data_IF_540090213256
#
_entry.id   IF_540090213256
#
_cell.length_a   1.000
_cell.length_b   1.000
_cell.length_c   1.000
_cell.angle_alpha   90.00
_cell.angle_beta   90.00
_cell.angle_gamma   90.00
#
_symmetry.space_group_name_H-M   'P 1'
#
loop_
_entity.id
_entity.type
_entity.pdbx_description
1 polymer ?
#
# COMPACT_ATOMS: atom_id res chain seq x y z
N UNK A 1 -8.72 13.16 11.45
CA UNK A 1 -7.50 13.92 11.76
C UNK A 1 -6.57 12.53 12.24
N UNK A 2 -5.54 12.30 11.49
CA UNK A 2 -4.86 10.68 12.11
C UNK A 2 -4.47 11.18 13.38
N UNK A 3 -3.81 11.86 14.15
CA UNK A 3 -3.65 12.05 15.01
C UNK A 3 -4.33 12.48 16.28
N UNK A 4 -5.96 12.09 16.44
CA UNK A 4 -6.37 12.19 16.79
C UNK A 4 -7.10 11.26 16.88
N UNK A 5 -7.05 10.00 16.06
CA UNK A 5 -7.41 9.01 15.85
C UNK A 5 -6.48 7.73 16.48
N UNK A 6 -5.15 8.39 16.31
CA UNK A 6 -3.93 7.40 17.09
C UNK A 6 -3.92 8.03 18.36
N UNK A 7 -4.92 8.83 19.08
CA UNK A 7 -4.55 9.17 20.26
C UNK A 7 -3.43 10.31 20.92
N UNK A 8 -2.73 10.50 20.29
CA UNK A 8 -1.20 11.57 20.08
C UNK A 8 -1.74 12.85 20.40
N UNK A 9 -1.65 13.68 21.89
CA UNK A 9 -1.77 15.06 21.77
C UNK A 9 -1.17 15.69 20.54
N UNK A 10 0.37 15.40 20.19
CA UNK A 10 1.22 16.14 19.41
C UNK A 10 1.35 15.53 18.25
N UNK A 11 2.04 16.05 17.12
CA UNK A 11 2.47 15.27 16.12
C UNK A 11 4.11 15.13 16.27
N UNK A 12 4.70 14.10 16.11
CA UNK A 12 6.05 13.19 16.60
C UNK A 12 6.99 14.24 15.47
N UNK A 13 7.94 14.81 15.43
CA UNK A 13 8.94 15.13 15.12
C UNK A 13 9.33 14.52 13.27
N UNK A 14 9.12 13.09 13.97
CA UNK A 14 9.78 12.01 13.23
C UNK A 14 8.26 11.66 12.01
N UNK A 15 6.70 11.91 12.10
CA UNK A 15 6.20 11.90 11.27
C UNK A 15 5.81 13.18 10.82
N UNK A 16 5.99 13.16 9.07
CA UNK A 16 5.69 14.28 8.08
C UNK A 16 4.55 13.57 7.06
N UNK A 17 3.34 14.40 7.12
CA UNK A 17 2.51 14.47 6.44
C UNK A 17 2.30 15.60 5.17
N UNK A 18 2.05 15.28 4.13
CA UNK A 18 1.99 16.14 3.37
C UNK A 18 0.76 16.05 2.27
N UNK A 19 -0.15 17.09 1.49
CA UNK A 19 -1.10 17.30 0.97
C UNK A 19 -0.75 17.96 -0.19
N UNK A 20 -0.50 16.77 -1.37
CA UNK A 20 0.13 17.40 -2.89
C UNK A 20 -1.38 17.18 -3.82
N UNK A 21 -2.31 17.22 -3.67
CA UNK A 21 -3.37 17.66 -4.65
C UNK A 21 -3.59 19.04 -5.09
N UNK A 22 -2.63 20.25 -5.15
CA UNK A 22 -2.97 20.84 -5.21
C UNK A 22 -1.24 21.20 -6.56
N UNK A 23 -0.45 20.17 -6.36
CA UNK A 23 0.21 19.84 -7.28
C UNK A 23 0.12 19.07 -8.82
N UNK A 24 0.78 19.59 -9.78
CA UNK A 24 1.08 18.63 -10.61
C UNK A 24 1.67 17.35 -10.70
N UNK A 25 1.30 16.20 -11.86
CA UNK A 25 2.12 14.79 -11.42
C UNK A 25 3.51 15.07 -11.05
N UNK A 26 4.43 15.57 -11.78
CA UNK A 26 5.81 16.05 -11.92
C UNK A 26 6.07 16.96 -10.54
N UNK A 27 5.53 17.65 -10.34
CA UNK A 27 5.79 18.20 -8.71
C UNK A 27 5.18 17.58 -7.70
N UNK A 28 4.39 16.64 -8.10
CA UNK A 28 4.11 15.38 -7.08
C UNK A 28 5.27 14.40 -6.93
N UNK A 29 5.92 13.76 -8.06
CA UNK A 29 7.06 13.03 -7.79
C UNK A 29 8.45 13.70 -7.53
N UNK A 30 8.28 14.98 -7.71
CA UNK A 30 9.62 16.07 -6.96
C UNK A 30 9.57 16.08 -5.83
N UNK A 31 8.35 16.27 -5.46
CA UNK A 31 8.38 16.70 -4.02
C UNK A 31 8.02 15.57 -2.77
N UNK A 32 7.89 14.06 -3.31
CA UNK A 32 8.33 12.45 -2.53
C UNK A 32 9.76 12.45 -2.43
N UNK A 33 10.56 12.91 -3.69
CA UNK A 33 12.17 12.59 -4.05
C UNK A 33 12.33 13.73 -2.58
N UNK A 34 12.37 15.03 -2.77
CA UNK A 34 12.82 16.25 -2.11
C UNK A 34 12.63 15.70 -0.79
N UNK A 35 11.38 15.44 -0.46
CA UNK A 35 10.85 15.64 1.22
C UNK A 35 11.64 14.28 1.93
N UNK A 36 11.98 13.04 1.18
CA UNK A 36 12.69 11.50 1.07
C UNK A 36 14.22 12.57 0.94
N UNK A 37 14.78 12.98 0.52
CA UNK A 37 16.22 13.64 0.56
C UNK A 37 16.39 14.40 1.96
N UNK A 38 15.45 15.35 2.17
CA UNK A 38 15.50 16.31 3.47
C UNK A 38 14.90 15.57 4.97
N UNK A 39 14.41 14.65 4.69
CA UNK A 39 14.01 13.73 6.18
C UNK A 39 14.77 13.14 6.64
N UNK A 40 15.72 12.31 5.56
CA UNK A 40 16.71 11.21 5.50
C UNK A 40 17.91 12.49 6.03
N UNK A 41 18.50 13.44 5.66
CA UNK A 41 19.39 13.99 6.19
C UNK A 41 19.29 14.91 7.83
N UNK A 42 18.07 15.32 7.56
CA UNK A 42 17.55 15.51 9.11
C UNK A 42 16.86 14.37 10.22
N UNK A 43 17.02 13.28 9.86
CA UNK A 43 16.73 12.38 10.83
C UNK A 43 17.55 10.98 10.69
N UNK A 44 18.67 11.01 9.94
CA UNK A 44 19.67 10.18 9.59
C UNK A 44 19.11 8.59 9.07
N UNK A 45 17.96 8.82 8.75
CA UNK A 45 17.44 7.56 7.90
C UNK A 45 15.62 7.62 7.89
N UNK A 46 14.94 6.86 7.09
CA UNK A 46 13.72 6.70 6.74
C UNK A 46 12.89 5.47 7.24
N UNK A 47 12.06 5.13 8.05
CA UNK A 47 11.69 4.27 8.47
C UNK A 47 10.54 3.30 7.25
N UNK A 48 9.47 4.62 6.71
CA UNK A 48 8.19 4.08 5.99
C UNK A 48 7.88 5.33 5.24
N UNK A 49 7.76 5.38 3.84
CA UNK A 49 7.17 6.50 3.37
C UNK A 49 5.76 5.38 2.73
N UNK A 50 4.64 6.39 2.84
CA UNK A 50 3.41 5.85 2.27
C UNK A 50 2.62 6.85 1.19
N UNK A 51 2.20 6.60 0.31
CA UNK A 51 1.84 7.05 -0.87
C UNK A 51 0.70 6.27 -1.46
N UNK A 52 -0.30 7.60 -0.95
CA UNK A 52 -1.74 6.91 -0.95
C UNK A 52 -2.41 8.38 -1.85
N UNK A 53 -2.81 7.50 -3.15
CA UNK A 53 -2.84 7.19 -4.10
C UNK A 53 -1.70 6.95 -5.18
N UNK A 54 -0.69 5.62 -5.77
CA UNK A 54 0.35 6.06 -6.31
C UNK A 54 -0.38 6.19 -7.74
N UNK A 55 -1.57 5.96 -8.27
CA UNK A 55 -2.28 5.99 -9.55
C UNK A 55 -2.20 7.94 -9.91
N UNK A 56 -2.06 8.70 -8.97
CA UNK A 56 -1.93 10.04 -8.91
C UNK A 56 -0.76 10.42 -9.23
N UNK A 57 0.35 9.93 -9.20
CA UNK A 57 1.37 10.08 -10.25
C UNK A 57 1.70 9.77 -11.75
N UNK A 58 0.78 9.00 -12.17
CA UNK A 58 0.81 8.68 -13.72
C UNK A 58 -0.32 9.54 -14.36
N UNK A 59 -0.28 9.45 -15.76
CA UNK A 59 -1.55 9.86 -16.20
C UNK A 59 -2.42 9.07 -16.89
N UNK A 60 -1.97 8.00 -16.83
CA UNK A 60 -3.34 6.82 -17.03
C UNK A 60 -2.72 5.58 -16.30
N UNK A 61 -3.00 4.64 -15.32
CA UNK A 61 -2.54 3.70 -15.51
C UNK A 61 -2.05 2.71 -16.35
N UNK A 62 -3.23 3.14 -17.25
CA UNK A 62 -2.98 1.53 -18.46
C UNK A 62 -2.01 2.59 -19.59
N UNK A 63 -0.66 3.79 -18.79
CA UNK A 63 0.31 3.76 -20.13
C UNK A 63 1.42 3.39 -19.42
N UNK A 64 1.65 2.63 -20.12
CA UNK A 64 3.21 1.77 -19.98
C UNK A 64 4.43 2.26 -19.25
N UNK A 65 4.74 3.07 -20.49
CA UNK A 65 5.80 4.39 -19.84
C UNK A 65 6.30 5.01 -18.85
N UNK A 66 4.92 5.46 -18.19
CA UNK A 66 4.68 6.53 -17.16
C UNK A 66 4.72 5.52 -16.32
N UNK A 67 4.03 4.18 -16.20
CA UNK A 67 4.23 3.11 -15.33
C UNK A 67 5.00 2.45 -14.86
N UNK A 68 5.94 1.88 -15.73
CA UNK A 68 7.21 1.50 -15.70
C UNK A 68 8.23 2.41 -15.15
N UNK A 69 8.65 3.82 -15.59
CA UNK A 69 9.14 5.05 -14.92
C UNK A 69 8.71 5.35 -13.69
N UNK A 70 7.75 5.17 -13.21
CA UNK A 70 7.38 6.33 -11.73
C UNK A 70 7.62 4.93 -10.56
N UNK A 71 7.22 3.80 -11.16
CA UNK A 71 7.63 2.30 -10.23
C UNK A 71 9.14 1.79 -10.16
N UNK A 72 9.98 2.18 -11.36
CA UNK A 72 11.03 2.18 -11.30
C UNK A 72 11.87 3.33 -10.07
N UNK A 73 11.35 4.67 -10.41
CA UNK A 73 12.27 5.54 -9.66
C UNK A 73 11.26 5.03 -8.20
N UNK A 74 10.62 4.31 -7.79
CA UNK A 74 10.20 4.50 -6.19
C UNK A 74 10.91 3.24 -5.90
N UNK A 75 11.16 2.13 -6.77
CA UNK A 75 11.57 1.18 -6.47
C UNK A 75 13.48 1.46 -6.07
N UNK A 76 14.09 2.41 -6.99
CA UNK A 76 15.26 3.24 -6.90
C UNK A 76 15.46 4.21 -5.65
N UNK A 77 14.15 4.71 -5.20
CA UNK A 77 14.30 5.33 -3.81
C UNK A 77 14.39 4.63 -2.91
N UNK A 78 13.69 3.85 -2.95
CA UNK A 78 13.40 2.16 -1.78
C UNK A 78 15.18 1.62 -1.55
N UNK A 79 15.51 1.33 -2.82
CA UNK A 79 16.88 1.07 -2.41
C UNK A 79 18.16 1.92 -1.79
N UNK A 80 18.14 3.71 -2.61
CA UNK A 80 18.92 4.23 -1.76
C UNK A 80 18.91 4.79 -0.75
N UNK A 81 17.55 4.94 -0.05
CA UNK A 81 17.04 5.18 1.20
C UNK A 81 16.66 4.14 2.26
N UNK A 82 17.28 2.55 1.73
CA UNK A 82 17.00 1.69 2.34
C UNK A 82 15.78 1.49 3.40
N UNK A 83 15.01 1.87 2.84
CA UNK A 83 13.43 2.23 3.09
C UNK A 83 12.13 1.49 2.84
N UNK A 84 11.00 1.31 3.48
CA UNK A 84 10.05 0.49 2.96
C UNK A 84 9.21 1.89 2.20
N UNK A 85 8.43 1.72 0.63
CA UNK A 85 7.58 2.34 0.51
C UNK A 85 6.32 1.59 0.41
N UNK A 86 5.04 2.04 0.84
CA UNK A 86 3.89 1.83 0.73
C UNK A 86 3.15 2.23 -0.03
N UNK A 87 2.65 1.76 -1.27
CA UNK A 87 1.99 2.26 -1.99
C UNK A 87 0.21 1.99 -1.98
N UNK A 88 -0.44 2.64 -2.21
CA UNK A 88 -2.08 2.29 -1.87
C UNK A 88 -2.42 2.33 -3.44
N UNK A 89 -2.90 1.40 -4.20
CA UNK A 89 -3.79 1.41 -5.42
C UNK A 89 -5.23 0.76 -5.29
N UNK A 90 -6.14 1.42 -6.02
CA UNK A 90 -7.40 0.81 -5.73
C UNK A 90 -7.78 -0.13 -6.64
N UNK A 91 -8.73 -1.29 -6.50
CA UNK A 91 -9.22 -1.89 -7.76
C UNK A 91 -10.25 -1.82 -8.73
N UNK A 92 -9.63 -2.17 -9.96
CA UNK A 92 -10.69 -2.28 -11.11
C UNK A 92 -12.09 -2.97 -10.30
N UNK A 93 -13.45 -1.97 -10.33
CA UNK A 93 -15.01 -2.42 -10.20
C UNK A 93 -14.77 -3.94 -10.49
N UNK A 94 -15.25 -4.79 -10.02
CA UNK A 94 -15.73 -6.24 -10.49
C UNK A 94 -14.64 -7.51 -10.36
N UNK A 95 -13.68 -7.00 -9.62
CA UNK A 95 -12.42 -7.80 -9.59
C UNK A 95 -11.43 -7.38 -8.30
N UNK A 96 -10.13 -8.96 -8.29
CA UNK A 96 -8.93 -8.42 -7.82
C UNK A 96 -7.93 -8.49 -8.82
N UNK A 97 -7.74 -7.77 -10.01
CA UNK A 97 -7.21 -7.12 -10.97
C UNK A 97 -6.85 -5.81 -10.43
N UNK A 98 -5.25 -5.73 -10.73
CA UNK A 98 -5.05 -4.21 -10.12
C UNK A 98 -5.30 -3.37 -11.47
N UNK A 99 -5.25 -2.60 -11.58
CA UNK A 99 -5.36 -1.10 -12.51
C UNK A 99 -4.51 -1.17 -13.41
N UNK A 100 -4.23 -1.13 -14.87
CA UNK A 100 -3.77 -1.08 -15.97
C UNK A 100 -2.33 -1.98 -15.48
N UNK A 101 -1.52 -1.26 -16.79
CA UNK A 101 -0.13 -1.18 -16.41
C UNK A 101 0.85 -1.17 -15.17
N UNK A 102 -0.08 0.02 -14.57
CA UNK A 102 0.99 0.37 -13.16
C UNK A 102 0.46 -0.45 -12.40
N UNK A 103 -0.58 -1.40 -11.86
CA UNK A 103 -1.16 -2.69 -11.56
C UNK A 103 0.01 -3.67 -11.67
N UNK A 104 0.15 -3.91 -12.76
CA UNK A 104 0.99 -5.13 -13.33
C UNK A 104 2.76 -4.57 -13.11
N UNK A 105 3.21 -3.60 -13.09
CA UNK A 105 4.26 -3.19 -12.81
C UNK A 105 4.54 -3.06 -11.26
N UNK A 106 3.35 -2.93 -10.41
CA UNK A 106 3.33 -3.10 -9.29
C UNK A 106 3.56 -4.35 -8.60
N UNK A 107 3.13 -5.08 -9.41
CA UNK A 107 2.93 -6.60 -8.67
C UNK A 107 3.97 -7.36 -9.19
N UNK A 108 5.02 -6.95 -10.27
CA UNK A 108 5.72 -7.26 -10.58
C UNK A 108 7.29 -6.95 -9.16
N UNK A 109 7.15 -5.87 -9.19
CA UNK A 109 8.51 -5.31 -8.47
C UNK A 109 7.75 -5.31 -6.47
N UNK A 110 6.41 -5.74 -6.23
CA UNK A 110 6.73 -5.72 -4.95
C UNK A 110 7.15 -6.26 -4.05
N UNK A 111 7.65 -6.13 -3.62
CA UNK A 111 7.82 -7.58 -2.00
C UNK A 111 6.34 -8.13 -1.68
N UNK A 112 5.83 -7.52 -1.03
CA UNK A 112 4.41 -7.95 -0.99
C UNK A 112 3.38 -6.85 -0.71
N UNK A 113 2.51 -7.82 -0.73
CA UNK A 113 1.25 -7.10 -1.95
C UNK A 113 -0.19 -7.84 -0.56
N UNK A 114 -0.51 -6.90 -0.19
CA UNK A 114 -2.01 -6.96 0.42
C UNK A 114 -3.35 -6.37 0.18
N UNK A 115 -4.31 -7.06 0.14
CA UNK A 115 -5.48 -6.32 -0.22
C UNK A 115 -6.53 -6.14 1.22
N UNK A 116 -7.39 -5.81 1.07
CA UNK A 116 -8.48 -4.82 1.99
C UNK A 116 -9.71 -4.93 1.15
N UNK A 117 -10.61 -5.82 1.50
CA UNK A 117 -12.12 -6.30 0.80
C UNK A 117 -12.66 -6.06 2.28
N UNK A 118 -14.22 -6.29 2.27
CA UNK A 118 -15.05 -6.17 2.95
C UNK A 118 -15.27 -7.75 2.98
N UNK A 119 -15.82 -8.02 4.04
CA UNK A 119 -15.91 -9.55 4.57
C UNK A 119 -17.50 -9.44 4.43
N UNK A 120 -18.04 -10.89 4.96
CA UNK A 120 -19.04 -11.49 4.97
C UNK A 120 -20.05 -10.25 6.10
N UNK A 121 -19.13 -10.19 7.11
CA UNK A 121 -20.06 -9.41 7.47
C UNK A 121 -19.82 -8.05 7.19
N UNK A 122 -20.91 -7.51 7.15
CA UNK A 122 -20.74 -6.16 6.48
C UNK A 122 -19.90 -5.10 7.20
N UNK A 123 -19.84 -5.06 8.49
CA UNK A 123 -19.18 -4.17 9.68
C UNK A 123 -17.26 -4.02 9.59
N UNK A 124 -16.96 -5.69 8.77
CA UNK A 124 -15.67 -5.62 8.82
C UNK A 124 -15.15 -6.16 7.66
N UNK A 125 -13.66 -5.60 7.39
CA UNK A 125 -12.99 -5.70 6.53
C UNK A 125 -11.82 -6.65 6.92
N UNK A 126 -11.23 -7.52 5.87
CA UNK A 126 -10.21 -8.38 5.81
C UNK A 126 -9.19 -7.74 5.01
N UNK A 127 -8.19 -8.15 5.93
CA UNK A 127 -6.90 -7.91 5.02
C UNK A 127 -5.54 -9.44 4.80
N UNK A 128 -5.65 -9.43 3.57
CA UNK A 128 -4.94 -10.76 3.31
C UNK A 128 -4.01 -10.43 2.45
N UNK A 129 -2.96 -11.00 2.21
CA UNK A 129 -1.70 -10.85 1.90
C UNK A 129 -2.01 -11.58 0.61
N UNK A 130 -1.58 -11.54 -0.75
CA UNK A 130 -1.91 -11.83 -2.01
C UNK A 130 -0.18 -12.47 -2.44
N UNK A 131 0.62 -11.78 -2.28
CA UNK A 131 2.04 -11.81 -2.27
C UNK A 131 2.90 -11.56 -1.47
N UNK A 132 3.95 -12.70 -1.36
CA UNK A 132 5.15 -12.58 0.02
C UNK A 132 5.83 -13.28 -1.15
N UNK A 133 7.80 -11.90 -1.02
CA UNK A 133 8.47 -12.57 -1.37
C UNK A 133 9.52 -14.09 -0.91
N UNK A 134 9.51 -13.72 0.57
CA UNK A 134 10.63 -14.89 1.06
C UNK A 134 9.50 -16.61 1.53
N UNK A 135 8.60 -15.98 1.37
CA UNK A 135 7.38 -17.08 1.76
C UNK A 135 6.40 -17.53 0.86
N UNK A 136 5.54 -17.96 1.53
CA UNK A 136 3.78 -18.40 1.22
C UNK A 136 2.47 -17.10 1.88
N UNK A 137 2.21 -16.77 0.90
CA UNK A 137 0.92 -15.48 1.44
C UNK A 137 -0.14 -16.38 2.24
N UNK A 138 -0.50 -17.77 2.06
CA UNK A 138 -0.67 -18.56 2.87
C UNK A 138 -0.69 -18.60 4.39
N UNK A 139 0.64 -18.47 4.45
CA UNK A 139 1.38 -18.51 6.15
C UNK A 139 0.95 -17.14 6.67
N UNK A 140 0.49 -16.27 6.15
CA UNK A 140 -0.14 -14.91 6.54
C UNK A 140 -1.42 -15.15 7.21
N UNK A 141 -1.93 -15.01 8.39
CA UNK A 141 -3.37 -15.20 8.40
C UNK A 141 -4.57 -14.03 7.88
N UNK A 142 -5.64 -14.09 7.91
CA UNK A 142 -6.68 -13.48 7.37
C UNK A 142 -6.64 -12.38 8.92
N UNK A 143 -6.45 -10.93 8.62
CA UNK A 143 -6.56 -9.43 8.87
C UNK A 143 -7.94 -9.16 9.84
N UNK A 144 -8.73 -9.21 10.42
CA UNK A 144 -9.69 -8.49 10.63
C UNK A 144 -9.72 -6.88 11.51
N UNK A 145 -10.24 -6.30 10.83
CA UNK A 145 -10.76 -4.80 11.27
C UNK A 145 -12.12 -4.32 11.01
N UNK A 146 -12.63 -3.76 11.89
CA UNK A 146 -13.50 -3.26 11.93
C UNK A 146 -13.92 -1.97 12.37
N UNK A 147 -14.97 -0.77 12.13
CA UNK A 147 -14.75 0.41 12.58
C UNK A 147 -15.50 0.66 13.79
N UNK A 148 -14.23 0.81 14.72
CA UNK A 148 -15.08 1.76 15.94
C UNK A 148 -15.38 2.95 16.25
N UNK A 149 -16.62 2.80 16.66
CA UNK A 149 -17.21 4.77 16.90
C UNK A 149 -16.59 5.10 17.92
N UNK A 150 -16.22 4.76 18.76
CA UNK A 150 -15.52 5.42 20.18
C UNK A 150 -13.92 5.44 19.86
N UNK A 151 -13.61 5.28 19.08
CA UNK A 151 -12.02 5.21 18.66
C UNK A 151 -11.91 6.39 17.25
N UNK A 152 -12.84 5.84 16.67
CA UNK A 152 -13.20 6.48 15.37
C UNK A 152 -12.01 6.71 14.11
N UNK A 153 -12.14 5.23 14.63
CA UNK A 153 -10.69 4.60 13.53
C UNK A 153 -10.79 2.77 13.20
N UNK A 154 -10.76 2.05 12.28
CA UNK A 154 -10.64 0.94 12.17
C UNK A 154 -10.09 0.55 13.41
N UNK A 155 -10.09 -0.56 14.09
CA UNK A 155 -9.32 -1.82 15.53
C UNK A 155 -9.38 -3.01 14.83
N UNK A 156 -8.30 -3.54 14.82
CA UNK A 156 -8.09 -5.00 14.54
C UNK A 156 -9.37 -5.56 15.63
N UNK A 157 -9.49 -6.56 15.09
CA UNK A 157 -10.43 -7.80 15.71
C UNK A 157 -10.05 -8.86 15.70
N UNK A 158 -8.82 -9.35 15.43
CA UNK A 158 -8.45 -11.20 15.41
C UNK A 158 -8.54 -11.29 13.89
N UNK A 159 -7.92 -12.40 13.60
CA UNK A 159 -7.48 -13.33 12.87
C UNK A 159 -8.56 -14.21 12.38
N UNK A 160 -8.70 -14.30 11.01
CA UNK A 160 -10.09 -15.51 10.44
C UNK A 160 -9.31 -16.54 9.83
N UNK A 161 -9.31 -17.76 9.80
CA UNK A 161 -8.72 -19.09 9.44
C UNK A 161 -8.91 -18.87 7.64
N UNK A 162 -8.49 -19.28 6.99
CA UNK A 162 -8.41 -19.08 5.05
C UNK A 162 -9.44 -20.54 5.38
N UNK A 163 -10.57 -20.33 4.46
CA UNK A 163 -11.29 -21.74 3.96
C UNK A 163 -10.70 -22.63 2.75
N UNK A 164 -10.63 -23.53 3.10
CA UNK A 164 -10.01 -24.64 2.25
C UNK A 164 -10.24 -24.63 0.33
N UNK A 165 -11.52 -23.60 0.61
CA UNK A 165 -11.67 -23.41 -1.18
C UNK A 165 -10.83 -22.04 -1.83
N UNK A 166 -10.62 -21.33 -0.59
CA UNK A 166 -9.72 -20.09 -0.41
C UNK A 166 -7.95 -20.75 -1.25
N UNK A 167 -7.42 -21.53 -0.42
CA UNK A 167 -6.85 -22.27 -0.45
C UNK A 167 -5.99 -22.66 -1.81
N UNK A 168 -7.50 -23.44 -2.52
CA UNK A 168 -7.45 -24.14 -3.14
C UNK A 168 -7.14 -22.76 -5.03
N UNK A 169 -7.99 -21.76 -4.74
CA UNK A 169 -8.04 -21.02 -5.96
C UNK A 169 -6.71 -20.14 -5.81
N UNK A 170 -6.10 -19.85 -4.98
CA UNK A 170 -4.80 -19.08 -4.67
C UNK A 170 -4.04 -20.01 -4.96
N UNK A 171 -3.64 -21.44 -4.69
CA UNK A 171 -2.35 -22.41 -5.40
C UNK A 171 -2.83 -22.41 -6.78
N UNK A 172 -4.08 -22.65 -7.59
CA UNK A 172 -4.39 -22.29 -9.15
C UNK A 172 -3.30 -21.53 -9.48
N UNK A 173 -4.10 -20.05 -9.08
CA UNK A 173 -3.43 -18.78 -9.64
C UNK A 173 -1.57 -18.96 -9.42
N UNK A 174 -0.97 -19.35 -8.64
CA UNK A 174 0.20 -19.22 -8.20
C UNK A 174 0.80 -20.08 -9.09
N UNK A 175 0.28 -21.32 -9.45
CA UNK A 175 0.44 -22.31 -10.65
C UNK A 175 0.67 -21.92 -11.96
N UNK A 176 -0.44 -20.93 -12.11
CA UNK A 176 0.03 -20.01 -13.80
C UNK A 176 0.99 -19.08 -14.05
N UNK A 177 1.35 -18.82 -13.05
CA UNK A 177 2.56 -17.59 -12.91
C UNK A 177 3.97 -18.43 -13.08
#
# INVERSE_FOLDING_TARGET
NLLARAKQPDKPDELKAFCLTGMSRKERLNAIVQSMDKFYYQYGGIQLVVIDGIADLVKSANDEAESVAVIDELYRLAGIYNTCILCVLHFVPNGLKLRGHLGSELQRKAATILSIEKDEEPTQSVVKALKVRDGSPLDVPLMLFAWDKEAGMHVYKGEKPREEKEKRKERELVNVA
#
